data_IF_738143692120
#
_entry.id   IF_738143692120
#
_cell.length_a   1.000
_cell.length_b   1.000
_cell.length_c   1.000
_cell.angle_alpha   90.00
_cell.angle_beta   90.00
_cell.angle_gamma   90.00
#
_symmetry.space_group_name_H-M   'P 1'
#
loop_
_entity.id
_entity.type
_entity.pdbx_description
1 polymer ?
#
# COMPACT_ATOMS: atom_id res chain seq x y z
N UNK A 1 11.94 -3.98 -26.70
CA UNK A 1 10.31 -3.99 -27.51
C UNK A 1 10.23 -4.30 -29.36
N UNK A 2 9.53 -5.05 -29.72
CA UNK A 2 9.56 -5.51 -31.13
C UNK A 2 8.03 -4.80 -31.39
N UNK A 3 8.35 -3.97 -32.69
CA UNK A 3 7.19 -3.79 -33.39
C UNK A 3 5.89 -4.29 -33.50
N UNK A 4 5.92 -5.50 -33.59
CA UNK A 4 5.21 -6.82 -33.40
C UNK A 4 4.06 -7.19 -32.11
N UNK A 5 5.24 -6.68 -30.44
CA UNK A 5 4.38 -6.52 -29.25
C UNK A 5 3.76 -5.61 -29.64
N UNK A 6 3.79 -4.81 -29.70
CA UNK A 6 3.04 -2.98 -30.13
C UNK A 6 1.36 -3.48 -30.77
N UNK A 7 1.68 -3.77 -32.31
CA UNK A 7 0.77 -4.28 -33.19
C UNK A 7 -0.01 -4.96 -32.26
N UNK A 8 0.35 -6.70 -31.77
CA UNK A 8 -0.17 -7.33 -30.93
C UNK A 8 -1.39 -6.67 -29.81
N UNK A 9 -0.56 -5.83 -29.41
CA UNK A 9 -1.29 -4.91 -28.09
C UNK A 9 -2.33 -4.13 -28.07
N UNK A 10 -2.41 -3.55 -30.13
CA UNK A 10 -3.10 -2.77 -30.54
C UNK A 10 -4.26 -3.13 -31.05
N UNK A 11 -4.09 -4.66 -31.60
CA UNK A 11 -5.28 -5.66 -32.08
C UNK A 11 -5.66 -5.72 -30.98
N UNK A 12 -7.46 -5.65 -31.11
CA UNK A 12 -7.81 -6.27 -29.75
C UNK A 12 -9.04 -7.50 -30.19
N UNK A 13 -8.20 -8.46 -30.09
CA UNK A 13 -9.34 -9.68 -30.29
C UNK A 13 -10.28 -10.00 -29.56
N UNK A 14 -11.56 -9.84 -30.43
CA UNK A 14 -12.93 -9.41 -30.08
C UNK A 14 -13.62 -10.80 -28.97
N UNK A 15 -12.28 -11.72 -28.95
CA UNK A 15 -12.52 -13.20 -27.87
C UNK A 15 -11.09 -13.53 -26.76
N UNK A 16 -11.06 -12.03 -26.01
CA UNK A 16 -10.08 -12.36 -25.21
C UNK A 16 -10.86 -13.09 -24.30
N UNK A 17 -9.87 -14.82 -23.97
CA UNK A 17 -10.35 -15.94 -23.09
C UNK A 17 -9.83 -15.53 -21.80
N UNK A 18 -8.82 -14.54 -21.82
CA UNK A 18 -8.10 -14.43 -20.19
C UNK A 18 -7.99 -12.84 -20.53
N UNK A 19 -8.70 -11.83 -20.29
CA UNK A 19 -8.68 -10.48 -20.07
C UNK A 19 -7.61 -9.74 -18.90
N UNK A 20 -7.96 -10.58 -18.40
CA UNK A 20 -6.80 -9.90 -17.11
C UNK A 20 -5.62 -10.03 -17.14
N UNK A 21 -5.43 -11.45 -17.48
CA UNK A 21 -3.78 -12.46 -17.88
C UNK A 21 -3.37 -11.09 -18.80
N UNK A 22 -3.82 -10.64 -19.85
CA UNK A 22 -3.48 -9.88 -20.72
C UNK A 22 -2.83 -8.31 -19.86
N UNK A 23 -3.64 -7.63 -18.97
CA UNK A 23 -3.53 -7.36 -18.34
C UNK A 23 -2.37 -6.70 -17.75
N UNK A 24 -1.44 -7.44 -17.06
CA UNK A 24 0.18 -7.24 -16.77
C UNK A 24 0.97 -6.74 -17.80
N UNK A 25 0.56 -7.70 -19.08
CA UNK A 25 1.86 -7.62 -20.38
C UNK A 25 1.17 -5.89 -20.92
N UNK A 26 0.25 -5.56 -21.04
CA UNK A 26 -0.15 -4.95 -21.47
C UNK A 26 0.17 -3.08 -20.87
N UNK A 27 0.06 -3.20 -19.27
CA UNK A 27 0.67 -2.37 -18.57
C UNK A 27 2.00 -2.03 -18.50
N UNK A 28 2.62 -3.18 -18.29
CA UNK A 28 4.49 -3.37 -19.02
C UNK A 28 4.88 -2.44 -20.04
N UNK A 29 3.95 -2.55 -21.16
CA UNK A 29 4.59 -2.55 -22.23
C UNK A 29 4.25 -0.94 -22.73
N UNK A 30 3.25 -0.62 -22.25
CA UNK A 30 2.32 1.09 -22.32
C UNK A 30 3.11 1.73 -21.11
N UNK A 31 3.70 1.12 -19.82
CA UNK A 31 4.80 2.42 -19.38
C UNK A 31 6.18 1.82 -19.53
N UNK A 32 6.30 1.58 -20.74
CA UNK A 32 8.10 1.34 -21.21
C UNK A 32 8.21 2.41 -22.56
N UNK A 33 6.36 2.23 -23.08
CA UNK A 33 6.11 3.24 -24.08
C UNK A 33 6.14 4.91 -24.06
N UNK A 34 5.82 4.89 -22.36
CA UNK A 34 5.44 6.53 -21.93
C UNK A 34 6.90 6.75 -21.36
N UNK A 35 7.52 6.17 -20.81
CA UNK A 35 8.74 6.13 -20.39
C UNK A 35 9.84 6.52 -21.69
N UNK A 36 9.38 5.83 -22.59
CA UNK A 36 10.69 6.45 -24.28
C UNK A 36 9.76 7.78 -24.71
N UNK A 37 8.59 8.15 -23.83
CA UNK A 37 8.30 9.83 -24.33
C UNK A 37 6.82 9.66 -25.44
N UNK A 38 6.57 8.61 -25.59
CA UNK A 38 5.43 8.30 -26.70
C UNK A 38 4.13 7.92 -25.58
N UNK A 39 3.27 9.24 -24.96
CA UNK A 39 2.47 9.27 -23.93
C UNK A 39 1.47 8.64 -25.25
N UNK A 40 1.16 9.15 -26.35
CA UNK A 40 -0.18 8.76 -27.36
C UNK A 40 -0.25 7.41 -27.28
N UNK A 41 0.98 6.76 -27.86
CA UNK A 41 0.63 5.24 -28.28
C UNK A 41 1.02 4.41 -26.64
N UNK A 42 1.61 4.68 -25.74
CA UNK A 42 0.78 4.41 -24.02
C UNK A 42 -0.23 4.47 -23.71
N UNK A 43 -1.01 5.74 -24.11
CA UNK A 43 -3.00 5.55 -24.09
C UNK A 43 -3.30 4.97 -24.86
N UNK A 44 -3.15 4.53 -26.12
CA UNK A 44 -3.81 3.56 -27.12
C UNK A 44 -3.46 1.95 -26.76
N UNK A 45 -1.90 1.90 -26.10
CA UNK A 45 -1.86 0.39 -25.44
C UNK A 45 -2.86 0.26 -24.77
N UNK A 46 -2.93 0.75 -23.43
CA UNK A 46 -3.73 1.50 -22.02
C UNK A 46 -5.30 1.26 -23.07
N UNK A 47 -5.86 2.16 -22.90
CA UNK A 47 -7.39 1.87 -24.09
C UNK A 47 -7.85 0.93 -24.63
N UNK A 48 -6.87 -0.04 -24.94
CA UNK A 48 -7.34 -1.32 -25.87
C UNK A 48 -7.30 -2.57 -24.50
N UNK A 49 -7.82 -2.25 -23.41
CA UNK A 49 -7.34 -3.15 -21.90
C UNK A 49 -8.52 -4.25 -21.98
N UNK A 50 -9.79 -3.95 -22.71
CA UNK A 50 -10.68 -4.88 -22.51
C UNK A 50 -11.25 -5.67 -21.41
N UNK A 51 -10.97 -4.75 -20.03
CA UNK A 51 -11.70 -5.21 -18.82
C UNK A 51 -12.71 -4.66 -18.44
N UNK A 52 -13.73 -5.50 -17.70
CA UNK A 52 -14.74 -4.40 -17.77
C UNK A 52 -15.12 -4.04 -16.50
N UNK A 53 -14.69 -5.41 -14.87
CA UNK A 53 -14.69 -4.80 -13.91
C UNK A 53 -13.63 -5.11 -13.14
N UNK A 54 -13.60 -5.43 -11.89
CA UNK A 54 -12.70 -5.65 -10.48
C UNK A 54 -11.16 -4.80 -11.02
N UNK A 55 -10.35 -5.36 -9.77
CA UNK A 55 -9.10 -4.66 -10.07
C UNK A 55 -8.08 -4.24 -11.14
N UNK A 56 -8.48 -4.97 -12.17
CA UNK A 56 -7.92 -4.74 -13.37
C UNK A 56 -8.12 -3.48 -14.31
N UNK A 57 -9.62 -3.92 -14.08
CA UNK A 57 -10.30 -2.50 -14.73
C UNK A 57 -9.67 -1.00 -14.16
N UNK A 58 -10.13 -1.04 -12.87
CA UNK A 58 -9.60 -0.27 -12.14
C UNK A 58 -8.10 0.38 -12.11
N UNK A 59 -7.13 -0.89 -12.44
CA UNK A 59 -5.80 -0.32 -12.94
C UNK A 59 -5.55 0.26 -14.42
N UNK A 60 -6.64 -0.36 -15.33
CA UNK A 60 -6.51 -0.12 -16.75
C UNK A 60 -7.34 1.41 -16.88
N UNK A 61 -8.51 1.62 -16.22
CA UNK A 61 -8.83 3.04 -16.42
C UNK A 61 -8.05 4.26 -15.92
N UNK A 62 -7.29 3.62 -14.41
CA UNK A 62 -6.34 4.62 -13.62
C UNK A 62 -5.48 5.37 -14.37
N UNK A 63 -4.59 4.11 -15.35
CA UNK A 63 -3.35 3.82 -16.13
C UNK A 63 -3.83 4.92 -16.97
N UNK A 64 -4.52 4.97 -17.92
CA UNK A 64 -5.44 5.77 -18.94
C UNK A 64 -5.64 7.12 -18.95
N UNK A 65 -6.17 7.33 -17.47
CA UNK A 65 -6.64 8.32 -16.71
C UNK A 65 -5.17 9.29 -16.28
N UNK A 66 -4.67 8.36 -15.78
CA UNK A 66 -3.24 9.59 -15.58
C UNK A 66 -2.32 9.67 -16.54
N UNK A 67 -1.97 9.17 -17.55
CA UNK A 67 -1.64 9.32 -18.83
C UNK A 67 -1.96 10.20 -19.16
N UNK A 68 -3.68 10.60 -19.70
CA UNK A 68 -4.33 11.80 -20.29
C UNK A 68 -4.00 12.53 -19.83
N UNK A 69 -3.79 12.58 -17.91
CA UNK A 69 -4.00 13.85 -17.63
C UNK A 69 -2.87 14.75 -17.61
N UNK A 70 -1.19 13.50 -17.25
CA UNK A 70 -0.26 14.23 -16.97
C UNK A 70 0.54 14.08 -18.09
N UNK A 71 0.58 13.17 -19.42
CA UNK A 71 1.42 13.36 -20.51
C UNK A 71 1.05 13.95 -21.46
N UNK A 72 -0.56 14.08 -21.59
CA UNK A 72 -1.11 14.27 -22.36
C UNK A 72 -1.58 15.56 -22.51
N UNK A 73 -2.36 15.68 -21.33
CA UNK A 73 -2.83 17.42 -20.69
C UNK A 73 -3.83 16.97 -21.66
N UNK A 74 -4.72 15.98 -21.55
CA UNK A 74 -6.36 16.39 -21.88
C UNK A 74 -6.74 15.84 -20.61
N UNK A 75 -7.44 17.10 -19.67
CA UNK A 75 -8.01 16.50 -18.20
C UNK A 75 -9.65 16.41 -18.38
N UNK A 76 -10.41 16.33 -19.35
CA UNK A 76 -11.46 16.27 -19.63
C UNK A 76 -11.61 14.54 -20.03
N UNK A 77 -10.89 13.98 -21.06
CA UNK A 77 -10.26 12.72 -21.30
C UNK A 77 -10.23 11.78 -19.66
N UNK A 78 -8.83 12.27 -19.17
CA UNK A 78 -9.26 11.78 -17.50
C UNK A 78 -10.22 11.90 -16.74
N UNK A 79 -11.00 12.69 -17.10
CA UNK A 79 -12.25 12.94 -16.05
C UNK A 79 -12.99 11.97 -15.86
N UNK A 80 -13.27 11.28 -17.37
CA UNK A 80 -14.24 10.26 -18.26
C UNK A 80 -13.46 8.98 -17.12
N UNK A 81 -11.87 8.48 -17.42
CA UNK A 81 -11.06 7.67 -16.83
C UNK A 81 -11.87 7.39 -15.62
N UNK A 82 -11.37 8.61 -14.75
CA UNK A 82 -11.57 8.36 -13.13
C UNK A 82 -13.32 7.93 -12.99
N UNK A 83 -14.34 8.70 -13.60
CA UNK A 83 -15.62 8.52 -13.60
C UNK A 83 -16.11 6.82 -13.51
N UNK A 84 -15.15 6.48 -14.48
CA UNK A 84 -15.85 4.62 -14.95
C UNK A 84 -15.03 4.04 -14.00
N UNK A 85 -13.82 4.56 -12.78
CA UNK A 85 -13.57 3.91 -12.20
C UNK A 85 -14.92 4.09 -10.31
N UNK A 86 -15.02 5.06 -10.17
CA UNK A 86 -15.79 5.67 -9.32
C UNK A 86 -17.27 4.90 -9.14
N UNK A 87 -17.93 4.87 -10.41
CA UNK A 87 -19.18 4.22 -10.82
C UNK A 87 -19.38 2.58 -10.78
N UNK A 88 -17.97 1.95 -10.94
CA UNK A 88 -17.77 0.47 -11.77
C UNK A 88 -17.22 -0.21 -10.61
N UNK A 89 -16.30 0.05 -9.61
CA UNK A 89 -15.81 -0.61 -8.58
C UNK A 89 -15.86 0.16 -7.05
N UNK A 90 -16.12 -0.94 -6.58
CA UNK A 90 -16.64 -0.50 -4.70
C UNK A 90 -15.64 -1.04 -3.90
N UNK A 91 -14.14 -0.90 -3.95
CA UNK A 91 -13.25 -1.11 -3.18
C UNK A 91 -12.56 0.28 -2.89
N UNK A 92 -12.55 0.50 -1.23
CA UNK A 92 -12.45 1.89 -0.81
C UNK A 92 -10.93 2.45 -1.18
N UNK A 93 -10.00 1.57 -2.12
CA UNK A 93 -8.79 2.06 -2.25
C UNK A 93 -9.10 2.24 -3.80
N UNK A 94 -9.66 1.79 -5.02
CA UNK A 94 -10.14 2.57 -6.03
C UNK A 94 -11.07 4.00 -6.00
N UNK A 95 -12.47 3.73 -4.73
CA UNK A 95 -12.59 4.97 -4.87
C UNK A 95 -11.46 6.04 -4.42
N UNK A 96 -10.91 6.03 -3.20
CA UNK A 96 -10.07 7.19 -2.90
C UNK A 96 -9.26 7.57 -4.11
N UNK A 97 -8.39 6.28 -5.01
CA UNK A 97 -7.49 7.15 -6.05
C UNK A 97 -8.78 7.93 -6.95
N UNK A 98 -9.76 7.35 -7.28
CA UNK A 98 -10.65 7.54 -8.54
C UNK A 98 -11.14 9.20 -7.67
N UNK A 99 -11.63 9.26 -6.63
CA UNK A 99 -11.69 10.70 -5.67
C UNK A 99 -10.92 11.58 -6.08
N UNK A 100 -9.49 11.33 -5.21
CA UNK A 100 -8.44 12.09 -5.62
C UNK A 100 -7.70 12.54 -7.14
N UNK A 101 -7.51 11.54 -8.22
CA UNK A 101 -7.23 12.01 -9.18
C UNK A 101 -8.32 12.87 -10.09
N UNK A 102 -9.84 11.96 -9.82
CA UNK A 102 -10.57 12.56 -10.74
C UNK A 102 -11.26 14.50 -9.73
N UNK A 103 -10.48 14.82 -8.95
CA UNK A 103 -10.67 15.73 -8.09
C UNK A 103 -9.58 16.64 -9.27
N UNK A 104 -8.59 15.88 -9.06
CA UNK A 104 -7.20 17.03 -9.70
C UNK A 104 -7.44 17.16 -11.41
N UNK A 105 -8.26 16.20 -11.93
CA UNK A 105 -8.85 16.47 -13.33
C UNK A 105 -9.84 17.38 -13.38
N UNK A 106 -10.64 17.65 -12.60
CA UNK A 106 -11.41 18.84 -12.40
C UNK A 106 -11.17 19.88 -12.17
N UNK A 107 -9.86 20.42 -11.23
CA UNK A 107 -9.43 21.51 -10.78
C UNK A 107 -8.48 21.77 -12.78
N UNK A 108 -7.88 21.01 -13.31
CA UNK A 108 -7.24 21.18 -14.58
C UNK A 108 -8.11 21.64 -15.28
N UNK A 109 -9.59 21.09 -15.42
CA UNK A 109 -10.58 22.52 -16.15
C UNK A 109 -10.94 23.25 -15.46
N UNK A 110 -10.88 24.26 -13.96
CA UNK A 110 -10.70 24.83 -13.68
C UNK A 110 -12.36 24.78 -13.08
N UNK A 111 -13.08 23.75 -12.65
CA UNK A 111 -14.07 22.70 -11.84
C UNK A 111 -13.92 23.03 -10.38
N UNK A 112 -13.83 23.96 -9.91
CA UNK A 112 -13.36 24.33 -8.31
C UNK A 112 -14.07 23.33 -7.70
N UNK A 113 -15.87 23.25 -7.85
CA UNK A 113 -16.58 22.67 -7.22
C UNK A 113 -16.50 21.48 -6.86
N UNK A 114 -16.65 21.12 -8.59
CA UNK A 114 -16.46 19.64 -9.14
C UNK A 114 -15.20 18.98 -8.59
N UNK A 115 -14.13 19.39 -8.46
CA UNK A 115 -13.35 18.76 -8.08
C UNK A 115 -13.27 19.07 -6.03
N UNK A 116 -13.84 19.41 -5.45
CA UNK A 116 -14.48 19.60 -4.36
C UNK A 116 -15.30 18.49 -3.92
N UNK A 117 -16.13 18.18 -4.60
CA UNK A 117 -17.02 16.78 -4.70
C UNK A 117 -15.91 15.50 -4.69
N UNK A 118 -15.35 15.90 -5.88
CA UNK A 118 -14.16 14.72 -5.82
C UNK A 118 -13.56 14.07 -4.51
N UNK A 119 -13.13 14.90 -4.14
CA UNK A 119 -11.98 15.15 -3.16
C UNK A 119 -12.51 14.83 -2.05
N UNK A 120 -13.94 15.20 -1.85
CA UNK A 120 -14.68 14.48 -0.66
C UNK A 120 -14.91 13.08 -0.85
N UNK A 121 -15.89 12.23 -2.19
CA UNK A 121 -15.39 11.21 -1.99
C UNK A 121 -14.61 10.35 -1.75
N UNK A 122 -13.54 10.86 -2.10
CA UNK A 122 -11.93 10.37 -2.08
C UNK A 122 -11.78 10.25 -0.90
N UNK A 123 -11.79 11.42 0.41
CA UNK A 123 -11.55 11.54 1.64
C UNK A 123 -12.24 10.71 2.38
N UNK A 124 -13.55 10.18 2.23
CA UNK A 124 -14.39 8.89 2.78
C UNK A 124 -13.39 8.16 3.00
N UNK A 125 -12.48 7.63 2.30
CA UNK A 125 -11.26 6.42 2.53
C UNK A 125 -10.13 7.16 3.45
N UNK A 126 -10.11 7.16 4.23
CA UNK A 126 -8.96 8.07 5.38
C UNK A 126 -8.21 6.80 5.56
N UNK A 127 -8.25 5.81 4.96
CA UNK A 127 -7.65 4.06 5.51
C UNK A 127 -6.25 3.94 4.45
N UNK A 128 -6.86 5.19 3.60
CA UNK A 128 -6.04 4.59 2.01
C UNK A 128 -5.46 5.88 1.83
N UNK A 129 -4.28 5.62 1.25
CA UNK A 129 -2.94 6.59 0.55
C UNK A 129 -3.97 8.10 -0.32
N UNK A 130 -5.17 7.88 -0.90
CA UNK A 130 -5.33 8.61 -1.85
C UNK A 130 -6.78 8.92 -1.31
N UNK A 131 -7.26 8.39 0.00
CA UNK A 131 -8.27 9.35 0.59
C UNK A 131 -7.58 10.35 2.03
N UNK A 132 -6.34 10.12 1.97
CA UNK A 132 -5.65 10.64 3.34
C UNK A 132 -5.25 12.29 2.37
N UNK A 133 -4.80 12.21 0.81
CA UNK A 133 -4.42 13.19 -0.27
C UNK A 133 -5.21 14.17 -0.79
N UNK A 134 -6.69 13.13 -0.95
CA UNK A 134 -7.90 13.83 -0.98
C UNK A 134 -8.55 14.73 0.55
N UNK A 135 -8.34 14.51 1.50
CA UNK A 135 -8.72 15.13 2.82
C UNK A 135 -7.82 16.57 2.82
N UNK A 136 -6.00 16.10 2.28
CA UNK A 136 -5.57 17.50 2.23
C UNK A 136 -6.11 18.39 1.34
N UNK A 137 -6.96 18.32 0.28
CA UNK A 137 -6.78 18.82 -0.48
C UNK A 137 -8.42 19.71 -0.30
N UNK A 138 -9.10 19.18 0.42
CA UNK A 138 -10.10 19.98 1.34
C UNK A 138 -9.94 20.68 3.00
N UNK A 139 -8.81 20.82 3.25
CA UNK A 139 -7.69 21.52 4.23
C UNK A 139 -8.00 20.54 5.24
N UNK A 140 -8.29 19.05 5.25
CA UNK A 140 -8.29 18.36 6.56
C UNK A 140 -7.16 17.48 6.47
N UNK A 141 -5.95 17.92 7.33
CA UNK A 141 -4.47 17.43 7.77
C UNK A 141 -4.28 16.40 8.65
N UNK A 142 -5.07 16.41 9.77
CA UNK A 142 -5.04 15.58 10.81
C UNK A 142 -5.22 14.47 10.17
N UNK A 143 -3.90 13.57 11.09
CA UNK A 143 -4.01 11.94 10.79
C UNK A 143 -5.18 11.40 11.05
N UNK A 144 -5.58 10.23 10.27
CA UNK A 144 -7.02 9.69 10.76
C UNK A 144 -6.37 9.04 11.90
N UNK A 145 -7.75 9.51 12.69
CA UNK A 145 -7.59 9.26 14.64
C UNK A 145 -8.24 7.60 14.45
N UNK A 146 -7.74 6.65 15.02
CA UNK A 146 -8.48 5.16 15.42
C UNK A 146 -10.24 5.50 15.88
N UNK A 147 -10.51 4.85 15.12
CA UNK A 147 -12.42 4.83 15.15
C UNK A 147 -12.45 3.61 15.94
N UNK A 148 -13.07 3.59 17.21
CA UNK A 148 -13.92 2.66 17.90
C UNK A 148 -14.11 1.25 16.79
N UNK A 149 -13.18 -0.06 16.86
CA UNK A 149 -13.83 -1.28 16.26
C UNK A 149 -15.20 -1.56 16.93
N UNK A 150 -15.88 -2.59 15.68
CA UNK A 150 -16.82 -3.03 15.74
C UNK A 150 -16.91 -3.95 17.22
N UNK A 151 -17.92 -3.68 18.17
CA UNK A 151 -18.22 -4.30 19.28
C UNK A 151 -19.53 -5.24 18.88
N UNK A 152 -19.22 -6.49 18.80
CA UNK A 152 -20.02 -7.89 18.92
C UNK A 152 -21.26 -8.28 20.28
N UNK A 153 -22.02 -8.18 19.94
CA UNK A 153 -23.01 -8.45 20.81
C UNK A 153 -22.90 -9.87 21.41
N UNK A 154 -23.71 -9.95 22.60
CA UNK A 154 -23.57 -11.58 23.87
C UNK A 154 -24.13 -12.84 22.17
N UNK A 155 -24.95 -12.36 21.74
CA UNK A 155 -25.35 -13.61 21.13
C UNK A 155 -24.50 -13.71 19.79
N UNK A 156 -24.08 -12.39 19.42
CA UNK A 156 -22.96 -12.86 17.95
C UNK A 156 -21.46 -13.39 18.63
N UNK A 157 -21.47 -13.36 19.62
CA UNK A 157 -20.06 -14.08 19.88
C UNK A 157 -20.33 -15.62 20.36
N UNK A 158 -22.01 -15.59 20.99
CA UNK A 158 -22.69 -17.31 21.20
C UNK A 158 -22.36 -17.70 19.60
N UNK A 159 -23.01 -17.46 18.76
CA UNK A 159 -23.31 -17.53 17.00
C UNK A 159 -21.72 -18.03 16.37
N UNK A 160 -20.62 -17.02 16.98
CA UNK A 160 -19.32 -17.31 16.29
C UNK A 160 -18.39 -18.30 16.44
N UNK A 161 -18.36 -18.54 17.78
CA UNK A 161 -18.12 -19.55 18.83
C UNK A 161 -18.93 -20.85 18.70
N UNK A 162 -19.87 -20.86 18.71
CA UNK A 162 -20.34 -22.19 17.88
C UNK A 162 -20.38 -22.37 16.56
N UNK A 163 -19.53 -21.69 15.79
CA UNK A 163 -19.67 -22.11 14.60
C UNK A 163 -18.44 -23.01 14.53
N UNK A 164 -18.62 -24.03 13.38
CA UNK A 164 -17.90 -25.15 13.35
C UNK A 164 -16.39 -24.78 12.50
N UNK A 165 -16.16 -24.10 11.82
CA UNK A 165 -14.89 -23.64 11.34
C UNK A 165 -14.39 -22.55 11.84
N UNK A 166 -14.86 -21.91 13.00
CA UNK A 166 -14.00 -20.89 14.04
C UNK A 166 -13.94 -22.04 14.70
N UNK A 167 -14.40 -22.76 15.35
CA UNK A 167 -13.90 -23.90 16.69
C UNK A 167 -12.59 -24.54 16.28
N UNK A 168 -12.56 -25.36 14.78
CA UNK A 168 -11.43 -25.79 14.26
C UNK A 168 -10.48 -24.61 13.77
N UNK A 169 -10.63 -23.95 13.57
CA UNK A 169 -9.26 -22.75 13.49
C UNK A 169 -8.52 -22.45 15.46
N UNK A 170 -9.49 -21.78 16.21
CA UNK A 170 -9.19 -22.47 17.37
C UNK A 170 -8.25 -23.38 18.18
N UNK A 171 -8.66 -24.52 17.72
CA UNK A 171 -8.52 -26.07 18.25
C UNK A 171 -6.70 -26.17 17.48
N UNK A 172 -6.71 -25.72 15.90
CA UNK A 172 -5.68 -26.17 15.42
C UNK A 172 -4.69 -24.90 15.57
N UNK A 173 -4.41 -23.65 16.31
CA UNK A 173 -3.49 -22.99 17.38
C UNK A 173 -3.19 -23.12 18.47
N UNK A 174 -4.44 -23.93 19.40
CA UNK A 174 -4.15 -24.04 20.44
C UNK A 174 -3.50 -26.20 20.44
N UNK A 175 -3.65 -26.58 19.69
CA UNK A 175 -2.46 -27.56 18.78
C UNK A 175 -1.11 -27.11 18.44
N UNK A 176 -0.62 -25.97 18.53
CA UNK A 176 0.47 -25.76 17.47
C UNK A 176 0.30 -25.35 16.10
N UNK A 177 -0.55 -25.82 15.09
CA UNK A 177 -0.98 -26.29 13.77
C UNK A 177 -1.54 -24.85 13.33
N UNK A 178 -0.60 -24.44 13.23
CA UNK A 178 -0.26 -22.83 12.69
C UNK A 178 -0.64 -22.63 11.18
N UNK A 179 -0.17 -23.65 10.57
CA UNK A 179 -0.95 -23.85 9.27
C UNK A 179 -2.03 -23.97 8.93
N UNK A 180 -2.69 -25.05 9.36
CA UNK A 180 -4.25 -25.29 9.43
C UNK A 180 -5.40 -24.29 9.64
N UNK A 181 -4.40 -23.92 11.30
CA UNK A 181 -5.55 -22.31 11.56
C UNK A 181 -5.73 -21.02 11.02
N UNK A 182 -4.26 -20.96 9.85
CA UNK A 182 -4.11 -19.78 8.96
C UNK A 182 -5.39 -20.34 7.52
N UNK A 183 -5.84 -21.44 7.36
CA UNK A 183 -6.63 -21.65 6.28
C UNK A 183 -7.60 -21.23 6.65
N UNK A 184 -7.84 -22.02 7.89
CA UNK A 184 -9.49 -21.89 8.62
C UNK A 184 -9.93 -20.54 8.38
N UNK A 185 -9.08 -19.86 9.44
CA UNK A 185 -9.27 -18.44 9.51
C UNK A 185 -9.38 -17.17 8.48
N UNK A 186 -8.38 -17.52 7.28
CA UNK A 186 -8.50 -16.74 6.06
C UNK A 186 -9.78 -17.23 4.94
N UNK A 187 -10.40 -18.53 5.65
CA UNK A 187 -11.17 -18.45 4.67
C UNK A 187 -12.38 -18.16 5.70
N UNK A 188 -12.48 -18.10 6.43
CA UNK A 188 -13.74 -17.61 7.49
C UNK A 188 -13.70 -15.99 7.01
N UNK A 189 -12.43 -15.23 6.98
CA UNK A 189 -12.69 -13.47 6.94
C UNK A 189 -12.43 -13.64 5.20
N UNK A 190 -12.51 -14.23 4.42
CA UNK A 190 -12.81 -13.64 2.58
C UNK A 190 -14.40 -14.64 2.31
N UNK A 191 -15.16 -14.87 3.29
CA UNK A 191 -16.57 -15.29 3.76
C UNK A 191 -17.22 -13.82 4.60
N UNK A 192 -16.54 -13.51 5.38
CA UNK A 192 -17.23 -12.46 6.40
C UNK A 192 -17.63 -10.92 5.18
N UNK A 193 -19.08 -10.95 6.19
CA UNK A 193 -19.59 -9.71 5.29
C UNK A 193 -19.99 -9.05 6.59
N UNK A 194 -19.75 -8.96 7.78
CA UNK A 194 -20.47 -8.22 8.94
C UNK A 194 -19.11 -7.48 9.41
N UNK A 195 -19.29 -6.45 9.88
CA UNK A 195 -18.44 -5.86 10.66
C UNK A 195 -17.80 -6.32 12.18
N UNK A 196 -18.70 -7.10 13.13
CA UNK A 196 -18.65 -7.90 14.18
C UNK A 196 -18.06 -9.05 13.77
N UNK A 197 -17.74 -9.39 12.62
CA UNK A 197 -17.29 -10.88 12.31
C UNK A 197 -16.32 -10.59 12.05
N UNK A 198 -15.79 -9.71 11.13
CA UNK A 198 -14.35 -9.23 10.85
C UNK A 198 -13.13 -8.89 12.99
N UNK A 199 -14.09 -8.43 13.07
CA UNK A 199 -13.38 -7.99 14.92
C UNK A 199 -13.33 -9.17 15.54
N UNK A 200 -14.18 -10.00 15.23
CA UNK A 200 -13.69 -11.48 16.00
C UNK A 200 -12.83 -12.49 15.65
N UNK A 201 -12.73 -12.30 14.39
CA UNK A 201 -11.50 -12.92 14.07
C UNK A 201 -10.35 -12.46 13.59
N UNK A 202 -10.33 -11.16 14.08
CA UNK A 202 -8.65 -10.32 14.35
C UNK A 202 -8.54 -10.56 15.74
N UNK A 203 -9.70 -10.49 16.21
CA UNK A 203 -9.47 -11.07 17.93
C UNK A 203 -8.97 -12.24 17.67
N UNK A 204 -9.26 -13.29 17.35
CA UNK A 204 -8.92 -14.79 17.49
C UNK A 204 -7.62 -15.08 16.80
N UNK A 205 -6.83 -14.19 15.87
CA UNK A 205 -5.70 -14.59 15.34
C UNK A 205 -4.78 -13.66 16.65
N UNK A 206 -5.65 -12.89 16.90
CA UNK A 206 -4.10 -12.14 17.91
C UNK A 206 -4.14 -12.35 19.45
N UNK A 207 -5.34 -13.33 20.09
CA UNK A 207 -5.33 -13.61 20.81
C UNK A 207 -4.82 -15.47 21.18
N UNK A 208 -4.69 -15.68 19.64
CA UNK A 208 -3.76 -17.12 18.84
C UNK A 208 -2.23 -16.72 18.82
N UNK A 209 -1.59 -15.55 19.58
CA UNK A 209 -0.34 -14.92 19.10
C UNK A 209 -0.33 -14.74 17.53
N UNK A 210 -1.09 -14.72 16.60
CA UNK A 210 -1.01 -14.58 15.29
C UNK A 210 -1.23 -12.86 15.10
N UNK A 211 -0.29 -12.51 15.08
CA UNK A 211 -0.78 -10.75 14.70
C UNK A 211 -0.46 -10.40 13.23
N UNK A 212 0.14 -11.44 12.29
CA UNK A 212 0.36 -11.45 11.23
C UNK A 212 -1.16 -11.72 10.77
N UNK A 213 -1.64 -12.57 11.46
CA UNK A 213 -2.95 -13.21 10.32
C UNK A 213 -4.33 -11.77 11.14
N UNK A 214 -4.18 -11.34 12.35
CA UNK A 214 -5.35 -10.15 12.71
C UNK A 214 -4.76 -9.15 11.51
N UNK A 215 -3.61 -8.51 11.37
CA UNK A 215 -3.55 -7.61 10.05
C UNK A 215 -4.46 -8.02 8.80
N UNK A 216 -3.84 -9.31 8.53
CA UNK A 216 -4.31 -9.81 7.33
C UNK A 216 -5.96 -9.80 7.04
N UNK A 217 -6.74 -10.22 8.28
CA UNK A 217 -8.11 -10.10 8.52
C UNK A 217 -8.35 -8.59 8.33
N UNK A 218 -7.51 -7.74 8.95
CA UNK A 218 -7.41 -6.56 9.14
C UNK A 218 -8.14 -5.67 7.64
N UNK A 219 -6.70 -5.93 6.56
CA UNK A 219 -6.77 -5.59 5.83
C UNK A 219 -8.05 -6.00 4.76
N UNK A 220 -8.65 -7.54 4.97
CA UNK A 220 -9.98 -7.81 4.33
C UNK A 220 -10.80 -7.16 4.70
N UNK A 221 -11.03 -6.71 5.93
CA UNK A 221 -12.23 -5.59 6.52
C UNK A 221 -11.99 -4.23 6.07
N UNK A 222 -10.91 -4.03 5.55
CA UNK A 222 -10.64 -2.31 4.96
C UNK A 222 -11.30 -2.58 3.59
N UNK A 223 -10.86 -3.36 3.00
CA UNK A 223 -11.54 -4.08 1.66
C UNK A 223 -12.52 -3.88 1.66
N UNK A 224 -13.94 -4.52 2.65
CA UNK A 224 -15.09 -4.49 2.67
C UNK A 224 -16.09 -3.44 3.43
N UNK A 225 -14.86 -2.46 3.78
CA UNK A 225 -15.30 -0.83 4.04
C UNK A 225 -15.29 -0.55 5.50
N UNK A 226 -14.44 -1.69 6.28
CA UNK A 226 -14.65 -1.82 7.80
C UNK A 226 -12.96 -1.68 8.31
N UNK A 227 -12.78 -0.71 8.82
CA UNK A 227 -11.57 -0.16 8.82
C UNK A 227 -11.41 -0.62 10.35
N UNK A 228 -10.15 -1.61 10.35
CA UNK A 228 -9.74 -2.48 11.74
C UNK A 228 -8.72 -1.51 12.43
N UNK A 229 -8.83 -0.54 12.95
CA UNK A 229 -7.54 0.64 13.07
C UNK A 229 -6.89 -0.12 14.88
N UNK A 230 -7.12 -1.13 15.39
CA UNK A 230 -6.81 -1.28 16.45
C UNK A 230 -5.91 -2.72 16.79
N UNK A 231 -6.61 -3.88 15.82
CA UNK A 231 -6.33 -5.16 15.34
C UNK A 231 -5.18 -5.00 14.08
N UNK A 232 -5.52 -4.11 13.44
CA UNK A 232 -4.80 -4.41 11.74
C UNK A 232 -3.06 -3.14 12.22
N UNK A 233 -3.56 -2.50 13.53
CA UNK A 233 -2.04 -1.24 13.42
C UNK A 233 -1.50 -1.98 15.17
N UNK A 234 -0.65 -3.21 15.10
CA UNK A 234 -0.45 -3.49 16.45
C UNK A 234 0.78 -2.54 16.27
N UNK A 235 1.75 -2.78 17.90
CA UNK A 235 2.73 -1.99 18.15
C UNK A 235 3.38 -2.85 18.61
N UNK A 236 4.56 -2.98 18.91
CA UNK A 236 5.81 -3.78 19.70
C UNK A 236 7.01 -2.75 20.35
N UNK A 237 7.52 -3.65 21.20
CA UNK A 237 8.83 -2.73 21.61
C UNK A 237 9.30 -1.91 20.79
N UNK A 238 10.07 -1.36 20.91
CA UNK A 238 11.42 -0.62 19.73
C UNK A 238 12.68 -0.29 21.12
N UNK A 239 13.78 -0.44 19.82
CA UNK A 239 15.34 0.20 20.71
C UNK A 239 15.23 1.83 20.45
N UNK A 240 15.17 1.80 21.89
CA UNK A 240 15.59 3.36 22.35
C UNK A 240 16.42 4.17 21.16
N UNK A 241 16.27 5.48 20.80
CA UNK A 241 17.24 6.11 20.56
C UNK A 241 16.89 6.01 18.77
N UNK A 242 17.98 6.54 18.31
CA UNK A 242 17.48 7.15 16.64
C UNK A 242 16.92 8.24 16.48
N UNK A 243 17.11 8.55 14.87
CA UNK A 243 16.13 9.99 14.39
C UNK A 243 14.86 9.36 13.87
N UNK A 244 14.45 8.47 13.53
CA UNK A 244 13.54 7.85 12.62
C UNK A 244 12.21 7.75 13.33
N UNK A 245 11.21 8.11 13.43
CA UNK A 245 10.21 8.10 14.30
C UNK A 245 9.15 6.70 14.59
N UNK A 246 8.91 6.08 15.25
CA UNK A 246 8.81 4.75 15.70
C UNK A 246 7.28 4.50 14.81
N UNK A 247 6.30 5.38 14.30
CA UNK A 247 5.31 5.27 13.56
C UNK A 247 6.25 4.60 12.29
N UNK A 248 7.04 5.43 11.63
CA UNK A 248 7.70 4.66 10.23
C UNK A 248 8.29 3.39 10.12
N UNK A 249 8.41 2.96 11.93
CA UNK A 249 8.82 1.53 11.79
C UNK A 249 8.43 0.83 11.86
N UNK A 250 6.50 1.20 12.37
CA UNK A 250 6.33 0.20 12.37
C UNK A 250 5.23 0.21 11.22
N UNK A 251 5.07 1.08 10.43
CA UNK A 251 4.59 0.86 8.88
C UNK A 251 5.05 0.38 8.56
N UNK A 252 6.41 0.38 8.64
CA UNK A 252 7.60 -0.69 7.59
C UNK A 252 7.42 -2.28 8.07
N UNK A 253 7.48 -2.28 9.67
CA UNK A 253 7.23 -3.86 10.00
C UNK A 253 5.90 -4.51 9.61
N UNK A 254 4.77 -3.64 9.31
CA UNK A 254 3.41 -4.00 9.22
C UNK A 254 3.01 -4.26 7.28
N UNK A 255 3.88 -3.68 6.70
CA UNK A 255 4.04 -3.72 5.12
C UNK A 255 5.14 -5.12 4.88
N UNK A 256 6.41 -5.37 5.39
CA UNK A 256 7.34 -6.21 5.03
C UNK A 256 6.77 -7.95 6.05
N UNK A 257 6.84 -7.40 7.25
CA UNK A 257 6.17 -9.17 7.72
C UNK A 257 4.89 -9.31 8.16
N UNK A 258 4.19 -8.12 8.29
CA UNK A 258 3.18 -8.07 8.97
C UNK A 258 3.26 -8.56 10.62
N UNK A 259 4.43 -8.22 11.42
CA UNK A 259 5.07 -8.71 12.24
C UNK A 259 5.00 -10.17 12.69
N UNK A 260 5.45 -10.68 11.65
CA UNK A 260 6.08 -11.97 12.06
C UNK A 260 7.18 -11.93 12.55
N UNK A 261 7.70 -12.24 13.09
CA UNK A 261 9.17 -12.00 13.87
C UNK A 261 10.28 -13.05 13.16
N UNK A 262 9.62 -14.46 13.03
CA UNK A 262 10.34 -15.59 11.82
C UNK A 262 10.34 -15.65 10.29
N UNK A 263 9.76 -14.10 10.29
CA UNK A 263 9.91 -14.43 8.69
C UNK A 263 10.86 -14.48 7.40
N UNK A 264 10.84 -15.41 6.86
CA UNK A 264 11.81 -15.51 5.86
C UNK A 264 11.24 -15.66 4.60
N UNK A 265 11.69 -14.90 3.63
CA UNK A 265 11.05 -14.43 2.29
C UNK A 265 11.43 -15.30 1.22
N UNK A 266 11.26 -15.62 -0.12
CA UNK A 266 11.75 -16.77 -1.01
C UNK A 266 13.49 -16.07 -1.33
N UNK A 267 13.70 -14.76 -1.46
CA UNK A 267 14.56 -14.27 -1.80
C UNK A 267 15.83 -14.08 -0.22
N UNK A 268 15.45 -15.08 0.65
CA UNK A 268 16.45 -14.70 1.99
C UNK A 268 16.43 -13.10 2.82
N UNK A 269 14.88 -12.39 2.71
CA UNK A 269 15.30 -11.34 3.45
C UNK A 269 14.56 -11.78 4.94
N UNK A 270 15.14 -11.42 6.03
CA UNK A 270 14.59 -11.55 7.52
C UNK A 270 14.09 -10.67 8.78
N UNK A 271 12.85 -11.72 9.37
CA UNK A 271 12.87 -10.83 10.62
C UNK A 271 11.57 -9.70 10.43
N UNK A 272 11.29 -8.73 11.34
CA UNK A 272 9.91 -7.94 11.41
C UNK A 272 10.32 -7.21 10.17
N UNK A 273 11.77 -6.50 10.23
CA UNK A 273 11.77 -5.43 8.77
C UNK A 273 12.74 -6.07 7.99
N UNK A 274 12.29 -7.51 7.38
CA UNK A 274 12.78 -8.23 6.36
C UNK A 274 13.81 -7.32 5.42
N UNK A 275 15.24 -7.60 6.64
CA UNK A 275 16.55 -7.55 6.29
C UNK A 275 16.99 -8.41 5.32
N UNK A 276 17.77 -8.12 4.36
CA UNK A 276 18.55 -9.11 3.51
C UNK A 276 20.03 -8.82 4.35
N UNK A 277 20.80 -10.23 5.14
CA UNK A 277 21.99 -10.88 5.23
C UNK A 277 22.61 -10.07 5.33
N UNK A 278 23.06 -9.64 3.82
CA UNK A 278 24.18 -8.65 3.40
C UNK A 278 24.28 -7.43 4.15
N UNK A 279 22.67 -6.76 3.67
CA UNK A 279 22.61 -5.55 4.33
C UNK A 279 22.73 -5.37 6.19
N UNK A 280 22.16 -6.29 6.50
CA UNK A 280 21.90 -6.49 7.84
C UNK A 280 23.12 -6.36 8.34
N UNK A 281 24.73 -7.01 8.03
CA UNK A 281 25.86 -7.33 8.25
C UNK A 281 26.77 -6.10 8.09
N UNK A 282 26.68 -5.63 7.00
CA UNK A 282 26.98 -4.06 6.55
C UNK A 282 26.85 -2.45 7.34
N UNK A 283 24.99 -3.26 7.95
CA UNK A 283 25.10 -2.10 9.20
C UNK A 283 25.29 -2.43 10.34
N UNK A 284 25.50 -3.58 11.08
CA UNK A 284 26.02 -4.52 11.93
C UNK A 284 27.41 -3.89 12.24
N UNK A 285 28.43 -3.93 11.41
CA UNK A 285 29.89 -3.47 11.22
C UNK A 285 30.16 -1.94 11.45
N UNK A 286 28.87 -1.59 10.31
CA UNK A 286 28.82 0.28 10.84
C UNK A 286 28.77 0.61 12.24
N UNK A 287 28.22 -0.60 12.85
CA UNK A 287 27.46 -0.15 14.35
C UNK A 287 28.99 -1.17 15.60
N UNK A 288 29.52 -1.74 15.02
CA UNK A 288 30.42 -2.10 15.49
C UNK A 288 29.74 -3.35 16.28
N UNK A 289 28.56 -4.08 16.08
CA UNK A 289 28.04 -5.07 16.66
C UNK A 289 28.36 -6.55 15.91
N UNK A 290 28.15 -7.49 16.76
CA UNK A 290 28.46 -8.92 16.31
C UNK A 290 27.37 -9.05 15.43
N UNK A 291 27.56 -10.15 14.51
CA UNK A 291 26.24 -10.25 13.55
C UNK A 291 26.26 -11.70 13.11
N UNK A 292 25.31 -12.39 13.50
CA UNK A 292 24.66 -13.53 12.63
C UNK A 292 23.33 -13.78 12.12
N UNK A 293 23.10 -14.22 11.11
CA UNK A 293 21.79 -13.72 10.39
C UNK A 293 20.65 -14.81 10.55
N UNK A 294 20.87 -15.57 11.79
CA UNK A 294 20.31 -16.51 12.40
C UNK A 294 19.34 -15.31 13.39
N UNK A 295 20.05 -14.56 14.07
CA UNK A 295 19.53 -13.18 15.25
C UNK A 295 18.86 -12.71 14.51
N UNK A 296 18.45 -12.25 12.79
CA UNK A 296 17.75 -11.49 12.04
C UNK A 296 16.15 -12.15 12.46
N UNK A 297 15.56 -13.47 12.87
CA UNK A 297 14.48 -14.42 13.34
C UNK A 297 14.62 -14.18 14.69
N UNK A 298 15.75 -14.80 15.36
CA UNK A 298 15.26 -15.46 16.76
C UNK A 298 15.43 -13.66 17.70
N UNK A 299 16.22 -12.69 17.13
CA UNK A 299 15.69 -11.27 17.81
C UNK A 299 15.10 -10.85 17.42
N UNK A 300 13.91 -10.51 17.55
CA UNK A 300 12.97 -8.77 17.01
C UNK A 300 13.43 -7.38 17.34
N UNK A 301 14.33 -7.50 18.68
CA UNK A 301 15.28 -6.32 19.07
C UNK A 301 15.96 -6.00 18.03
N UNK A 302 17.07 -6.91 17.86
CA UNK A 302 18.12 -6.65 17.23
C UNK A 302 17.62 -6.39 15.64
N UNK A 303 16.66 -7.08 14.88
CA UNK A 303 16.15 -6.83 13.99
C UNK A 303 15.53 -5.42 13.81
N UNK A 304 15.08 -4.76 14.69
CA UNK A 304 14.67 -3.79 14.51
C UNK A 304 15.56 -2.83 14.60
N UNK A 305 16.43 -2.41 15.44
CA UNK A 305 17.85 -1.76 15.39
C UNK A 305 18.44 -2.00 14.08
N UNK A 306 18.81 -2.82 13.66
CA UNK A 306 19.16 -2.72 12.39
C UNK A 306 18.40 -2.19 11.32
N UNK A 307 17.14 -2.41 11.51
CA UNK A 307 16.48 -1.81 10.27
C UNK A 307 16.07 -0.55 10.69
N UNK A 308 16.13 0.17 11.77
CA UNK A 308 16.30 1.61 12.19
C UNK A 308 17.36 2.00 11.43
N UNK A 309 18.26 1.47 11.87
CA UNK A 309 19.72 2.42 11.17
C UNK A 309 19.64 2.01 9.86
N UNK A 310 18.98 1.38 9.18
CA UNK A 310 19.30 1.05 7.51
C UNK A 310 18.01 2.02 7.28
N UNK A 311 17.11 2.24 7.72
CA UNK A 311 15.62 3.59 7.46
C UNK A 311 16.36 4.80 7.77
N UNK A 312 16.96 5.13 8.53
CA UNK A 312 17.97 6.56 8.94
C UNK A 312 19.00 6.48 7.96
N UNK A 313 19.86 5.77 7.90
CA UNK A 313 20.88 6.20 6.45
C UNK A 313 20.13 6.30 4.98
N UNK A 314 18.96 6.01 4.58
CA UNK A 314 18.44 5.76 3.73
C UNK A 314 17.78 7.31 3.42
N UNK A 315 17.02 7.62 4.98
CA UNK A 315 16.35 9.16 4.70
C UNK A 315 17.57 9.91 4.99
N UNK A 316 18.89 9.83 5.01
CA UNK A 316 20.03 10.66 5.20
C UNK A 316 20.63 10.61 3.42
N UNK A 317 20.60 9.44 2.98
CA UNK A 317 21.19 9.21 1.92
C UNK A 317 20.01 9.86 0.46
N UNK A 318 18.84 10.24 1.18
CA UNK A 318 18.08 10.64 0.10
C UNK A 318 17.57 12.01 0.96
N UNK A 319 17.99 13.28 1.51
CA UNK A 319 18.18 14.53 1.74
C UNK A 319 16.79 14.65 2.51
N UNK A 320 16.07 13.60 3.22
CA UNK A 320 15.16 14.07 4.33
C UNK A 320 14.06 13.09 3.93
N UNK A 321 13.58 13.14 2.16
CA UNK A 321 12.35 12.70 1.74
C UNK A 321 12.22 10.79 1.83
N UNK A 322 11.04 10.70 2.81
CA UNK A 322 10.58 9.68 3.24
C UNK A 322 10.23 8.84 2.03
N UNK A 323 9.70 9.77 0.84
CA UNK A 323 9.28 9.15 -0.11
C UNK A 323 10.00 8.15 -0.60
N UNK A 324 11.42 8.78 -1.08
CA UNK A 324 12.64 7.99 -1.22
C UNK A 324 13.52 7.36 -0.95
N UNK A 325 13.44 7.57 0.26
CA UNK A 325 13.90 6.61 1.47
C UNK A 325 13.08 5.15 1.64
N UNK A 326 11.83 5.42 1.34
CA UNK A 326 10.76 4.23 1.49
C UNK A 326 10.93 3.17 0.38
N UNK A 327 10.64 3.96 -1.10
CA UNK A 327 11.04 3.19 -2.23
C UNK A 327 12.53 2.88 -2.14
N UNK A 328 13.90 3.56 -1.66
CA UNK A 328 14.68 2.36 -1.55
C UNK A 328 15.14 1.45 -0.69
N UNK A 329 14.37 1.40 0.51
CA UNK A 329 13.96 0.26 1.22
C UNK A 329 13.80 -0.85 0.35
N UNK A 330 12.92 -1.06 -0.09
CA UNK A 330 11.84 -1.90 -0.88
C UNK A 330 12.78 -1.84 -2.43
N UNK A 331 13.19 -0.91 -3.26
CA UNK A 331 14.25 -1.25 -4.58
C UNK A 331 15.68 -1.04 -4.60
N UNK A 332 16.26 -0.84 -3.49
CA UNK A 332 17.00 -0.76 -3.19
C UNK A 332 17.60 0.92 -3.78
N UNK A 333 18.76 1.50 -2.98
CA UNK A 333 18.92 2.73 -3.73
C UNK A 333 19.41 3.17 -4.75
N UNK A 334 20.08 2.03 -5.33
CA UNK A 334 20.91 2.37 -6.78
C UNK A 334 19.95 2.68 -7.63
N UNK A 335 18.54 1.82 -7.59
CA UNK A 335 17.40 2.29 -8.58
C UNK A 335 16.25 3.16 -8.59
N UNK A 336 16.42 3.79 -7.51
CA UNK A 336 15.67 4.85 -7.03
C UNK A 336 16.62 5.89 -7.56
N UNK A 337 17.69 6.01 -7.02
CA UNK A 337 18.72 7.33 -7.82
C UNK A 337 19.16 7.03 -9.14
N UNK A 338 19.03 5.84 -10.26
CA UNK A 338 18.30 5.36 -11.04
C UNK A 338 16.92 6.39 -11.68
N UNK A 339 16.08 6.08 -11.00
CA UNK A 339 14.99 6.68 -11.23
C UNK A 339 14.33 8.20 -11.28
N UNK A 340 15.38 8.54 -10.38
CA UNK A 340 15.44 10.37 -10.23
C UNK A 340 16.38 10.97 -11.29
N UNK A 341 17.79 9.99 -12.04
CA UNK A 341 17.69 10.67 -13.30
C UNK A 341 16.57 10.34 -14.67
N UNK A 342 16.11 8.96 -14.30
CA UNK A 342 15.30 8.73 -15.67
C UNK A 342 13.92 9.25 -15.85
N UNK A 343 13.10 10.01 -14.44
CA UNK A 343 12.05 10.80 -14.11
C UNK A 343 11.85 11.88 -14.07
N UNK A 344 12.88 12.19 -13.10
CA UNK A 344 13.47 13.51 -12.94
C UNK A 344 13.44 13.52 -11.26
N UNK A 345 14.14 14.70 -10.34
CA UNK A 345 13.91 14.79 -9.03
C UNK A 345 13.12 15.25 -8.29
N UNK A 346 11.93 15.14 -7.88
CA UNK A 346 10.80 15.61 -6.98
C UNK A 346 11.03 16.29 -6.20
N UNK A 347 12.35 16.42 -5.41
CA UNK A 347 12.74 17.19 -4.38
C UNK A 347 12.95 18.80 -4.57
N UNK A 348 12.80 18.89 -5.84
CA UNK A 348 13.07 20.68 -6.14
C UNK A 348 11.90 21.05 -6.64
N UNK A 349 10.61 20.38 -6.39
CA UNK A 349 9.30 20.65 -7.09
C UNK A 349 8.66 21.73 -8.21
N UNK A 350 9.81 20.44 -9.14
CA UNK A 350 9.60 20.91 -10.68
C UNK A 350 8.41 19.33 -11.12
N UNK A 351 9.06 18.20 -10.24
CA UNK A 351 7.70 17.55 -10.60
C UNK A 351 7.19 16.95 -9.33
N UNK A 352 5.46 16.80 -9.08
CA UNK A 352 4.90 16.24 -7.89
C UNK A 352 5.26 15.51 -8.03
N UNK A 353 5.58 14.73 -6.07
CA UNK A 353 5.83 13.47 -5.40
C UNK A 353 4.89 12.64 -5.74
N UNK A 354 3.26 12.67 -6.17
CA UNK A 354 2.56 11.78 -6.27
C UNK A 354 2.50 11.59 -7.81
N UNK A 355 2.90 12.08 -8.21
CA UNK A 355 2.96 11.90 -9.70
C UNK A 355 4.36 11.20 -10.07
N UNK A 356 5.49 11.77 -9.47
CA UNK A 356 7.37 10.65 -9.33
C UNK A 356 6.46 9.68 -8.84
N UNK A 357 5.70 9.03 -7.56
CA UNK A 357 5.49 7.77 -7.46
C UNK A 357 4.63 7.01 -8.78
N UNK A 358 3.77 7.20 -9.38
CA UNK A 358 2.88 6.70 -9.85
C UNK A 358 3.99 6.15 -11.46
N UNK A 359 4.99 7.20 -11.77
CA UNK A 359 6.40 6.66 -12.99
C UNK A 359 7.18 5.73 -12.26
N UNK A 360 7.41 5.59 -11.43
CA UNK A 360 8.07 4.52 -11.04
C UNK A 360 7.54 2.88 -11.66
N UNK A 361 8.66 2.67 -12.19
CA UNK A 361 7.88 1.12 -13.10
C UNK A 361 8.15 -0.29 -12.32
N UNK A 362 8.85 0.00 -11.11
CA UNK A 362 8.34 -1.63 -10.30
C UNK A 362 6.75 -1.41 -9.59
N UNK A 363 5.85 -1.94 -10.07
CA UNK A 363 4.34 -2.01 -9.50
C UNK A 363 4.44 -2.18 -7.59
N UNK A 364 5.23 -3.61 -7.43
CA UNK A 364 5.72 -3.41 -6.22
C UNK A 364 6.15 -2.46 -5.43
N UNK A 365 6.77 -1.58 -5.91
CA UNK A 365 7.84 -0.36 -5.10
C UNK A 365 6.19 0.63 -4.98
N UNK A 366 5.64 1.42 -6.29
CA UNK A 366 4.68 1.93 -6.25
C UNK A 366 3.70 1.94 -4.89
N UNK A 367 2.91 0.69 -5.30
CA UNK A 367 2.10 0.20 -3.94
C UNK A 367 3.26 0.00 -2.73
N UNK A 368 3.90 -0.32 -2.08
CA UNK A 368 5.33 -0.33 -0.86
C UNK A 368 5.21 0.93 -0.50
N UNK A 369 5.77 2.50 -1.34
CA UNK A 369 5.61 3.41 -1.29
C UNK A 369 4.41 3.75 -0.39
N UNK A 370 3.13 3.98 -1.20
CA UNK A 370 1.91 4.43 -0.77
C UNK A 370 1.37 3.40 0.65
N UNK A 371 1.72 2.36 0.39
CA UNK A 371 0.91 1.55 1.74
C UNK A 371 2.07 2.00 2.42
N UNK A 372 3.23 2.19 3.16
CA UNK A 372 3.52 2.79 3.78
C UNK A 372 3.44 4.17 4.86
N UNK A 373 3.34 5.35 3.42
CA UNK A 373 3.24 5.91 3.80
C UNK A 373 1.87 6.23 4.17
N UNK A 374 0.47 5.51 4.15
CA UNK A 374 -0.85 5.81 3.89
C UNK A 374 -0.46 4.94 6.24
N UNK A 375 0.04 4.03 6.14
CA UNK A 375 0.11 3.50 7.65
C UNK A 375 1.04 4.53 8.30
N UNK A 376 1.70 4.78 7.89
CA UNK A 376 2.70 6.14 8.77
C UNK A 376 1.54 6.88 9.48
N UNK A 377 0.59 7.44 8.17
CA UNK A 377 -0.42 8.62 9.01
C UNK A 377 -1.19 7.94 10.00
N UNK A 378 -1.12 6.70 10.31
CA UNK A 378 -2.65 5.29 11.07
C UNK A 378 -1.72 5.71 12.27
N UNK A 379 -0.73 5.62 12.19
CA UNK A 379 0.74 5.16 13.58
C UNK A 379 0.77 6.06 14.14
N UNK A 380 0.78 7.44 12.95
CA UNK A 380 1.00 8.64 14.26
C UNK A 380 -0.46 9.10 14.99
N UNK A 381 -1.57 8.46 14.46
CA UNK A 381 -2.96 9.15 15.35
C UNK A 381 -3.24 8.44 16.02
N UNK A 382 -2.58 6.72 16.20
CA UNK A 382 -3.10 5.53 17.22
C UNK A 382 -2.00 5.73 18.75
N UNK A 383 -0.48 6.39 17.83
CA UNK A 383 0.23 6.73 18.74
C UNK A 383 0.25 7.95 19.87
N UNK A 384 -0.67 8.77 19.46
CA UNK A 384 -1.30 10.15 19.75
C UNK A 384 0.17 11.18 19.96
N UNK A 385 0.90 11.35 19.36
CA UNK A 385 2.10 12.10 19.36
C UNK A 385 1.53 12.80 17.71
N UNK A 386 1.13 14.07 18.53
CA UNK A 386 0.76 14.89 16.83
C UNK A 386 1.94 15.37 16.64
N UNK A 387 2.44 14.89 16.00
CA UNK A 387 3.42 15.68 14.65
C UNK A 387 2.58 16.16 13.28
N UNK A 388 3.03 17.70 13.65
CA UNK A 388 2.76 18.63 12.72
C UNK A 388 3.25 18.41 11.09
N UNK A 389 3.20 17.07 11.06
CA UNK A 389 3.31 16.31 9.86
C UNK A 389 2.16 15.63 9.37
N UNK A 390 1.47 16.10 7.64
CA UNK A 390 0.34 15.71 7.11
C UNK A 390 1.37 14.31 6.17
N UNK A 391 -0.03 13.46 5.68
CA UNK A 391 1.30 12.66 4.41
C UNK A 391 1.38 14.11 3.25
N UNK A 392 0.82 15.01 3.14
CA UNK A 392 1.03 16.04 2.05
C UNK A 392 2.60 16.21 2.78
N UNK A 393 2.86 16.62 3.91
CA UNK A 393 4.09 17.21 4.58
C UNK A 393 4.98 16.44 4.41
N UNK A 394 4.83 14.78 3.97
CA UNK A 394 5.83 13.75 4.12
C UNK A 394 6.37 13.63 2.80
N UNK A 395 5.17 14.30 1.90
CA UNK A 395 5.85 13.98 0.39
C UNK A 395 6.12 15.58 -0.17
N UNK A 396 6.84 16.32 0.57
CA UNK A 396 6.85 17.73 0.31
C UNK A 396 8.64 18.02 0.51
N UNK A 397 8.79 16.72 1.27
CA UNK A 397 10.11 16.94 2.02
C UNK A 397 11.07 16.29 0.70
#
# INVERSE_FOLDING_TARGET
>A
MTDATVRLLLSRPNDLVRPAAWWGERQAVARQVLAAGDAVLAYRIVGQHGQIEGNAFSEAEFLAGFIALRHMKQPSLAFEHFSQILTRVNTPFAKARAGYWGGRAAEAQGKSELAAKWYGAGAEHMATFYGQLAAHQLGRDAPPRPVPEPEPTADEVTQFDGYVLVRAARTFFELGDAAHGKVFLLHLANHATSPTTFAMLAALAQNSGRIDLAIAVAKRAIEAGTPLMIHGYPTTELPSGGTAENSLLFAIMRQESAFERDAVSRVGARGLMQLMPATASSIAAKMQLPFSADWLTADGTYNALLGRTYVESLIEDFGGSYALAIAAYNAGPRRVRQWLKDYGDPRGGSIDMVDWIETVPITETRNYVQRVLENLQIYRGQIGRESAFSLASDLAR
#
